data_IF_235901492914
#
_entry.id   IF_235901492914
#
_cell.length_a   1.000
_cell.length_b   1.000
_cell.length_c   1.000
_cell.angle_alpha   90.00
_cell.angle_beta   90.00
_cell.angle_gamma   90.00
#
_symmetry.space_group_name_H-M   'P 1'
#
loop_
_entity.id
_entity.type
_entity.pdbx_description
1 polymer ?
#
# COMPACT_ATOMS: atom_id res chain seq x y z
N UNK A 1 7.52 26.63 2.39
CA UNK A 1 6.27 25.97 2.84
C UNK A 1 5.45 25.06 1.94
N UNK A 2 5.44 24.33 1.71
CA UNK A 2 4.57 22.76 1.24
C UNK A 2 2.88 22.44 1.46
N UNK A 3 2.25 22.68 1.45
CA UNK A 3 0.66 22.26 1.96
C UNK A 3 0.43 21.45 1.03
N UNK A 4 -0.32 20.07 1.22
CA UNK A 4 -0.43 19.45 -0.33
C UNK A 4 -1.86 18.69 0.68
N UNK A 5 -3.24 18.97 -0.54
CA UNK A 5 -4.36 17.84 -0.16
C UNK A 5 -4.02 16.72 -0.51
N UNK A 6 -4.42 15.45 -0.08
CA UNK A 6 -4.58 14.40 -0.44
C UNK A 6 -5.71 14.35 -1.57
N UNK A 7 -7.16 14.81 -1.90
CA UNK A 7 -7.69 14.86 -2.51
C UNK A 7 -7.54 14.75 -3.71
N UNK A 8 -6.39 15.61 -4.22
CA UNK A 8 -5.85 16.04 -5.36
C UNK A 8 -4.46 15.29 -6.16
N UNK A 9 -3.43 14.72 -4.75
CA UNK A 9 -2.57 13.87 -5.07
C UNK A 9 -2.26 13.28 -4.01
N UNK A 10 -1.62 11.83 -4.30
CA UNK A 10 -1.10 11.08 -3.95
C UNK A 10 0.49 11.71 -3.13
N UNK A 11 1.24 10.42 -2.03
CA UNK A 11 2.32 10.24 -2.06
C UNK A 11 3.54 10.10 -3.27
N UNK A 12 3.16 9.51 -4.19
CA UNK A 12 4.01 9.87 -5.37
C UNK A 12 3.93 11.30 -6.39
N UNK A 13 3.13 11.52 -6.08
CA UNK A 13 2.62 12.94 -6.82
C UNK A 13 3.49 13.70 -6.44
N UNK A 14 3.53 13.83 -4.55
CA UNK A 14 4.25 14.72 -4.01
C UNK A 14 5.72 14.86 -4.41
N UNK A 15 6.10 13.51 -4.56
CA UNK A 15 7.80 12.91 -4.64
C UNK A 15 8.06 13.60 -5.99
N UNK A 16 7.45 13.42 -7.10
CA UNK A 16 7.46 13.77 -8.46
C UNK A 16 7.62 15.53 -8.61
N UNK A 17 6.27 16.10 -7.51
CA UNK A 17 6.75 17.63 -7.75
C UNK A 17 7.78 17.92 -7.49
N UNK A 18 7.95 17.32 -6.30
CA UNK A 18 9.62 18.44 -5.41
C UNK A 18 10.79 17.33 -6.75
N UNK A 19 10.87 16.39 -6.87
CA UNK A 19 11.60 16.23 -7.82
C UNK A 19 11.67 17.09 -9.27
N UNK A 20 10.94 17.41 -10.13
CA UNK A 20 10.53 18.12 -10.83
C UNK A 20 11.05 19.75 -10.70
N UNK A 21 10.43 20.41 -9.75
CA UNK A 21 10.82 21.31 -8.84
C UNK A 21 12.26 21.83 -9.03
N UNK A 22 13.00 20.56 -8.30
CA UNK A 22 14.24 20.92 -7.86
C UNK A 22 15.36 20.40 -9.43
N UNK A 23 14.69 19.99 -10.43
CA UNK A 23 15.05 19.88 -11.79
C UNK A 23 15.29 21.34 -12.56
N UNK A 24 14.16 22.29 -12.37
CA UNK A 24 13.75 23.21 -13.21
C UNK A 24 14.57 24.36 -12.81
N UNK A 25 14.85 24.08 -10.89
CA UNK A 25 15.12 24.93 -10.24
C UNK A 25 17.29 24.94 -10.68
N UNK A 26 17.49 23.50 -10.78
CA UNK A 26 18.85 23.70 -11.57
C UNK A 26 19.28 24.37 -12.57
N UNK A 27 17.98 23.94 -13.50
CA UNK A 27 17.85 23.51 -15.01
C UNK A 27 16.92 24.48 -15.43
N UNK A 28 16.80 25.38 -15.72
CA UNK A 28 15.60 26.49 -15.92
C UNK A 28 14.84 26.30 -17.31
N UNK A 29 15.79 26.06 -18.34
CA UNK A 29 15.51 26.10 -19.89
C UNK A 29 15.56 24.09 -19.95
N UNK A 30 15.08 23.32 -18.88
CA UNK A 30 15.07 22.17 -18.88
C UNK A 30 13.51 22.32 -20.11
N UNK A 31 12.73 21.45 -20.53
CA UNK A 31 12.13 20.94 -21.72
C UNK A 31 12.14 19.47 -21.21
N UNK A 32 10.34 19.37 -21.24
CA UNK A 32 9.74 18.07 -20.92
C UNK A 32 8.98 17.40 -21.72
N UNK A 33 9.36 16.55 -22.46
CA UNK A 33 7.76 15.59 -23.34
C UNK A 33 6.37 16.11 -22.69
N UNK A 34 5.33 15.93 -23.48
CA UNK A 34 4.12 16.45 -22.88
C UNK A 34 3.67 14.54 -22.53
N UNK A 35 3.14 15.03 -21.21
CA UNK A 35 2.76 14.02 -20.72
C UNK A 35 1.48 12.38 -21.78
N UNK A 36 2.24 11.18 -21.82
CA UNK A 36 1.68 10.31 -22.19
C UNK A 36 -0.06 9.68 -21.73
N UNK A 37 -0.20 10.58 -20.74
CA UNK A 37 -1.80 10.77 -20.23
C UNK A 37 -2.05 11.25 -19.16
N UNK A 38 -2.97 11.81 -19.14
CA UNK A 38 -3.57 12.97 -17.85
C UNK A 38 -4.73 11.90 -17.04
N UNK A 39 -4.29 12.23 -15.43
CA UNK A 39 -4.61 11.84 -14.93
C UNK A 39 -6.74 11.78 -15.25
N UNK A 40 -7.25 13.17 -15.73
CA UNK A 40 -8.62 12.82 -16.39
C UNK A 40 -8.96 11.56 -17.29
N UNK A 41 -7.56 11.40 -18.46
CA UNK A 41 -7.74 10.18 -18.89
C UNK A 41 -7.56 8.68 -18.33
N UNK A 42 -7.04 8.49 -17.22
CA UNK A 42 -6.41 7.79 -16.17
C UNK A 42 -8.30 7.28 -15.32
N UNK A 43 -9.19 8.40 -15.31
CA UNK A 43 -10.14 8.13 -14.46
C UNK A 43 -11.19 7.71 -15.71
N UNK A 44 -11.52 8.39 -16.77
CA UNK A 44 -12.16 8.31 -17.81
C UNK A 44 -12.47 6.11 -18.40
N UNK A 45 -10.71 6.11 -18.02
CA UNK A 45 -10.42 5.02 -19.08
C UNK A 45 -10.71 3.69 -17.83
N UNK A 46 -10.60 4.05 -16.28
CA UNK A 46 -11.20 3.54 -15.07
C UNK A 46 -12.23 3.39 -15.17
N UNK A 47 -13.30 4.11 -15.48
CA UNK A 47 -14.89 3.92 -15.65
C UNK A 47 -15.49 3.05 -16.97
N UNK A 48 -14.60 3.23 -17.65
CA UNK A 48 -14.58 2.03 -18.67
C UNK A 48 -14.52 0.40 -18.54
N UNK A 49 -13.40 0.21 -17.73
CA UNK A 49 -13.24 -0.76 -16.99
C UNK A 49 -14.19 -1.65 -16.38
N UNK A 50 -14.94 -0.93 -15.47
CA UNK A 50 -16.16 -1.07 -14.67
C UNK A 50 -17.53 -1.67 -15.64
N UNK A 51 -16.88 -1.74 -16.58
CA UNK A 51 -18.01 -2.64 -17.68
C UNK A 51 -17.83 -3.92 -17.93
N UNK A 52 -16.58 -3.88 -17.61
CA UNK A 52 -16.02 -5.16 -18.42
C UNK A 52 -16.41 -6.70 -17.16
N UNK A 53 -16.59 -7.78 -17.67
CA UNK A 53 -16.92 -9.14 -16.95
C UNK A 53 -16.26 -9.49 -15.98
N UNK A 54 -13.99 -9.18 -15.80
CA UNK A 54 -13.62 -9.07 -14.78
C UNK A 54 -14.00 -8.29 -14.05
N UNK A 55 -14.49 -6.79 -13.91
CA UNK A 55 -14.90 -6.17 -12.86
C UNK A 55 -16.37 -6.87 -12.03
N UNK A 56 -16.67 -7.62 -13.09
CA UNK A 56 -17.95 -7.92 -12.38
C UNK A 56 -18.29 -9.00 -11.36
N UNK A 57 -16.29 -10.28 -12.22
CA UNK A 57 -16.14 -11.58 -11.23
C UNK A 57 -15.68 -10.54 -9.66
N UNK A 58 -14.78 -9.70 -9.90
CA UNK A 58 -14.15 -9.01 -8.87
C UNK A 58 -15.13 -8.57 -7.62
N UNK A 59 -16.43 -7.65 -8.04
CA UNK A 59 -17.18 -7.39 -7.76
C UNK A 59 -17.79 -8.67 -6.40
N UNK A 60 -18.42 -9.20 -6.78
CA UNK A 60 -19.35 -10.44 -6.56
C UNK A 60 -18.10 -11.21 -5.67
N UNK A 61 -16.46 -11.36 -6.16
CA UNK A 61 -15.74 -11.97 -4.86
C UNK A 61 -15.88 -10.84 -3.56
N UNK A 62 -15.46 -9.44 -3.79
CA UNK A 62 -15.49 -8.64 -2.47
C UNK A 62 -16.74 -8.80 -1.86
N UNK A 63 -18.05 -8.31 -2.69
CA UNK A 63 -19.34 -8.43 -1.90
C UNK A 63 -19.24 -10.19 -1.01
N UNK A 64 -18.78 -11.02 -1.28
CA UNK A 64 -19.48 -12.74 -0.67
C UNK A 64 -18.05 -12.30 0.60
N UNK A 65 -17.45 -11.66 0.26
CA UNK A 65 -16.32 -11.94 1.08
C UNK A 65 -16.37 -10.78 2.59
N UNK A 66 -17.26 -9.40 1.79
CA UNK A 66 -17.29 -8.53 2.71
C UNK A 66 -18.31 -9.37 4.09
N UNK A 67 -19.11 -9.71 3.99
CA UNK A 67 -20.02 -10.44 4.73
C UNK A 67 -19.04 -11.85 6.13
N UNK A 68 -18.04 -12.02 5.66
CA UNK A 68 -17.28 -12.64 6.86
C UNK A 68 -15.82 -12.16 6.90
N UNK A 69 -15.66 -10.96 6.46
CA UNK A 69 -14.25 -10.37 6.61
C UNK A 69 -14.01 -10.53 8.22
N UNK A 70 -12.78 -10.59 8.54
CA UNK A 70 -12.42 -10.64 10.08
C UNK A 70 -12.39 -8.72 10.40
N UNK A 71 -12.81 -8.32 11.95
CA UNK A 71 -12.93 -6.91 11.94
C UNK A 71 -11.19 -6.85 12.43
N UNK A 72 -10.76 -5.46 12.39
CA UNK A 72 -9.81 -4.77 12.78
C UNK A 72 -9.39 -5.36 14.38
N UNK A 73 -7.44 -5.16 14.23
CA UNK A 73 -7.07 -5.66 16.17
C UNK A 73 -7.92 -4.38 16.75
N UNK A 74 -7.96 -4.91 18.14
CA UNK A 74 -8.59 -4.37 18.64
C UNK A 74 -7.53 -3.90 19.86
N UNK A 75 -6.96 -2.41 19.02
CA UNK A 75 -5.65 -1.84 19.66
C UNK A 75 -6.20 -1.03 21.38
N UNK A 76 -5.26 -0.95 21.76
CA UNK A 76 -5.84 -0.14 22.78
C UNK A 76 -6.02 1.05 22.58
N UNK A 77 -6.69 1.55 23.12
CA UNK A 77 -6.78 3.26 23.34
C UNK A 77 -6.51 4.14 24.77
N UNK A 78 -5.67 5.03 24.67
CA UNK A 78 -5.18 6.23 25.64
C UNK A 78 -6.31 6.77 25.68
N UNK A 79 -6.97 7.31 26.79
CA UNK A 79 -8.11 8.94 27.00
C UNK A 79 -6.77 9.04 26.68
N UNK A 80 -6.77 10.69 26.12
CA UNK A 80 -6.28 11.93 26.22
C UNK A 80 -6.86 12.82 26.42
N UNK A 81 -6.95 13.83 27.41
CA UNK A 81 -7.45 15.13 27.84
C UNK A 81 -7.26 16.61 26.50
N UNK A 82 -6.26 15.90 25.58
CA UNK A 82 -5.96 16.70 24.75
C UNK A 82 -7.16 16.75 23.71
N UNK A 83 -7.70 18.27 23.35
CA UNK A 83 -8.47 18.59 22.27
C UNK A 83 -7.79 18.67 21.02
N UNK A 84 -6.28 18.36 20.92
CA UNK A 84 -5.73 18.90 19.75
C UNK A 84 -4.76 17.57 19.63
N UNK A 85 -4.67 16.57 18.30
CA UNK A 85 -4.08 15.30 18.42
C UNK A 85 -2.57 15.87 17.92
N UNK A 86 -1.69 15.15 18.32
CA UNK A 86 -0.82 15.02 18.94
C UNK A 86 0.40 13.87 17.53
N UNK A 87 0.69 14.35 16.68
CA UNK A 87 1.66 13.66 15.97
C UNK A 87 2.82 13.07 16.57
N UNK A 88 3.72 11.85 17.01
CA UNK A 88 4.70 11.25 16.69
C UNK A 88 5.56 10.83 15.88
N UNK A 89 6.41 11.22 15.32
CA UNK A 89 7.09 10.42 14.26
C UNK A 89 8.03 9.69 14.61
N UNK A 90 8.31 7.97 14.61
CA UNK A 90 9.32 6.85 15.46
C UNK A 90 10.01 6.59 13.84
N UNK A 91 10.99 7.05 13.50
CA UNK A 91 11.97 6.16 12.80
C UNK A 91 13.17 5.78 13.45
N UNK A 92 13.58 4.54 12.79
CA UNK A 92 14.62 3.93 12.68
C UNK A 92 15.34 3.40 11.44
N UNK A 93 16.59 3.16 11.47
CA UNK A 93 17.58 2.95 10.24
C UNK A 93 18.08 1.31 10.21
N UNK A 94 17.90 0.67 9.19
CA UNK A 94 18.47 -0.51 8.84
C UNK A 94 19.47 -0.33 8.66
N UNK A 95 21.01 -1.11 8.88
CA UNK A 95 21.94 -1.06 8.15
C UNK A 95 21.91 -1.56 6.91
N UNK A 96 22.80 -1.17 6.37
CA UNK A 96 22.88 -2.07 4.90
C UNK A 96 23.15 -3.16 4.87
N UNK A 97 24.37 -3.83 5.50
CA UNK A 97 24.55 -5.12 5.54
C UNK A 97 23.28 -5.91 6.24
N UNK A 98 22.64 -5.32 7.31
CA UNK A 98 21.14 -6.06 7.55
C UNK A 98 20.40 -6.25 5.98
N UNK A 99 20.26 -4.58 5.42
CA UNK A 99 19.17 -5.12 4.13
C UNK A 99 19.61 -6.32 3.02
N UNK A 100 20.84 -6.11 3.07
CA UNK A 100 21.45 -7.30 2.16
C UNK A 100 21.17 -8.59 2.60
N UNK A 101 21.24 -8.65 3.80
CA UNK A 101 21.13 -10.05 4.39
C UNK A 101 19.77 -10.75 4.36
N UNK A 102 18.58 -9.92 4.44
CA UNK A 102 17.38 -10.17 4.61
C UNK A 102 17.09 -10.08 2.81
N UNK A 103 17.70 -9.16 1.79
CA UNK A 103 17.11 -9.44 0.39
C UNK A 103 17.41 -10.42 -0.09
N UNK A 104 18.84 -11.48 0.49
CA UNK A 104 18.63 -12.51 0.37
C UNK A 104 17.75 -13.91 0.80
N UNK A 105 17.36 -13.19 2.27
CA UNK A 105 16.01 -14.72 2.35
C UNK A 105 14.75 -14.17 1.64
N UNK A 106 14.72 -13.07 1.42
CA UNK A 106 13.45 -12.70 -0.01
C UNK A 106 13.59 -13.81 -0.83
N UNK A 107 14.38 -13.62 -2.05
CA UNK A 107 14.47 -14.29 -2.96
C UNK A 107 15.18 -15.74 -3.12
N UNK A 108 15.34 -16.24 -1.73
CA UNK A 108 14.92 -17.78 -1.36
C UNK A 108 14.10 -18.26 -0.75
N UNK A 109 13.35 -17.46 -0.27
CA UNK A 109 11.38 -17.70 0.01
C UNK A 109 11.10 -17.20 -0.84
N UNK A 110 11.19 -16.61 -2.26
CA UNK A 110 10.45 -15.76 -2.83
C UNK A 110 9.05 -14.64 -2.85
N UNK A 111 9.67 -14.50 -1.29
CA UNK A 111 8.62 -13.51 -0.62
C UNK A 111 9.17 -11.93 -0.97
N UNK A 112 8.45 -10.61 -1.23
CA UNK A 112 8.86 -9.64 -1.71
C UNK A 112 9.05 -8.70 -0.27
N UNK A 113 10.08 -7.92 -0.27
CA UNK A 113 10.36 -6.99 0.92
C UNK A 113 8.86 -6.17 1.33
N UNK A 114 8.05 -5.65 0.36
CA UNK A 114 6.96 -5.43 1.29
C UNK A 114 5.80 -6.23 2.22
N UNK A 115 5.92 -7.29 1.48
CA UNK A 115 4.97 -8.46 2.39
C UNK A 115 5.57 -9.15 3.64
N UNK A 116 7.18 -8.65 3.32
CA UNK A 116 7.81 -9.03 4.62
C UNK A 116 7.53 -8.34 5.91
N UNK A 117 7.72 -7.07 5.56
CA UNK A 117 7.44 -5.50 6.36
C UNK A 117 5.73 -5.68 6.72
N UNK A 118 5.10 -5.99 5.59
CA UNK A 118 3.14 -6.49 6.26
C UNK A 118 3.28 -7.74 7.13
N UNK A 119 3.91 -8.58 6.99
CA UNK A 119 3.80 -9.68 8.06
C UNK A 119 4.58 -9.30 8.96
N UNK A 120 4.96 -8.64 9.32
CA UNK A 120 6.22 -8.90 10.46
C UNK A 120 5.27 -7.31 10.99
N UNK A 121 4.25 -6.36 10.67
CA UNK A 121 3.67 -5.13 11.31
C UNK A 121 2.42 -6.62 11.81
N UNK A 122 1.46 -6.80 11.18
CA UNK A 122 0.66 -7.97 11.24
C UNK A 122 0.95 -8.92 12.42
N UNK A 123 2.09 -9.38 12.50
CA UNK A 123 2.87 -10.34 13.85
C UNK A 123 2.71 -9.36 14.87
N UNK A 124 3.01 -8.27 14.93
CA UNK A 124 2.98 -7.28 16.01
C UNK A 124 1.35 -6.53 16.23
N UNK A 125 1.11 -6.54 15.49
CA UNK A 125 -0.87 -5.98 15.74
C UNK A 125 -1.20 -7.73 16.03
N UNK A 126 -1.13 -8.84 15.67
CA UNK A 126 -1.58 -9.89 16.46
C UNK A 126 -1.46 -10.35 17.73
N UNK A 127 -1.09 -9.82 18.50
CA UNK A 127 -0.46 -9.14 19.75
C UNK A 127 -2.54 -8.95 20.71
N UNK A 128 -2.98 -7.97 19.79
CA UNK A 128 -4.00 -7.11 20.16
C UNK A 128 -5.37 -7.98 19.24
N UNK A 129 -5.10 -9.37 18.78
CA UNK A 129 -6.00 -10.12 18.49
C UNK A 129 -5.79 -11.35 18.40
N UNK A 130 -5.79 -11.72 19.79
CA UNK A 130 -4.88 -12.99 20.15
C UNK A 130 -5.98 -14.70 19.84
N UNK A 131 -5.13 -14.79 18.75
CA UNK A 131 -5.98 -16.37 18.35
C UNK A 131 -7.47 -16.24 17.30
N UNK A 132 -7.28 -14.95 16.71
CA UNK A 132 -8.44 -14.40 15.65
C UNK A 132 -7.73 -14.14 14.61
N UNK A 133 -8.54 -14.09 13.40
CA UNK A 133 -7.87 -13.36 12.07
C UNK A 133 -8.18 -11.74 12.28
N UNK A 134 -7.66 -11.16 11.84
CA UNK A 134 -7.55 -9.92 11.68
C UNK A 134 -7.87 -9.02 10.26
N UNK A 135 -8.14 -7.86 9.96
CA UNK A 135 -8.45 -7.23 9.06
C UNK A 135 -7.38 -6.07 8.71
N UNK A 136 -6.87 -5.98 8.16
CA UNK A 136 -5.72 -4.38 7.92
C UNK A 136 -6.35 -3.81 6.35
N UNK A 137 -6.04 -2.36 6.33
CA UNK A 137 -6.45 -1.95 5.18
C UNK A 137 -4.67 -1.49 4.69
N UNK A 138 -4.64 -2.30 3.41
CA UNK A 138 -3.25 -1.73 2.91
C UNK A 138 -3.91 -1.01 1.69
N UNK A 139 -2.56 0.13 1.64
CA UNK A 139 -2.75 1.02 0.60
C UNK A 139 -1.79 0.44 -0.32
N UNK A 140 -2.72 0.94 -1.44
CA UNK A 140 -2.06 0.71 -2.78
C UNK A 140 -1.62 1.89 -3.80
N UNK A 141 -1.06 1.39 -4.82
CA UNK A 141 -1.22 2.75 -6.08
C UNK A 141 -1.37 2.05 -7.05
N UNK A 142 -2.91 2.73 -8.22
CA UNK A 142 -2.70 2.24 -9.41
C UNK A 142 -2.13 3.05 -10.34
N UNK A 143 -1.10 3.04 -10.52
CA UNK A 143 0.03 3.95 -11.16
C UNK A 143 0.43 3.05 -12.20
N UNK A 144 0.53 1.80 -12.02
CA UNK A 144 1.50 0.67 -13.02
C UNK A 144 -0.08 0.18 -14.06
N UNK A 145 -1.41 0.64 -13.64
CA UNK A 145 -2.43 -0.22 -14.50
C UNK A 145 -2.45 0.42 -15.98
N UNK A 146 -1.58 1.37 -16.44
CA UNK A 146 -1.62 1.60 -18.05
C UNK A 146 -0.19 1.82 -18.45
N UNK A 147 0.76 0.53 -18.06
CA UNK A 147 1.75 0.21 -18.61
C UNK A 147 2.96 1.51 -18.77
N UNK A 148 3.08 1.87 -17.16
CA UNK A 148 3.99 3.07 -16.93
C UNK A 148 3.29 4.47 -17.53
N UNK A 149 2.43 5.01 -18.15
CA UNK A 149 1.88 6.09 -18.81
C UNK A 149 1.81 6.74 -18.04
N UNK A 150 1.45 6.37 -16.63
CA UNK A 150 0.73 7.34 -15.71
C UNK A 150 2.49 7.51 -14.39
N UNK A 151 3.44 7.50 -14.74
CA UNK A 151 4.40 7.39 -14.13
C UNK A 151 5.12 9.16 -13.69
N UNK A 152 4.58 10.11 -14.66
CA UNK A 152 4.41 11.48 -14.37
C UNK A 152 3.72 12.21 -14.40
N UNK A 153 2.34 11.57 -14.17
CA UNK A 153 1.16 12.40 -14.40
C UNK A 153 0.48 12.43 -12.38
N UNK A 154 0.72 13.42 -12.07
CA UNK A 154 -0.24 14.14 -11.11
C UNK A 154 -1.41 13.51 -10.97
N UNK A 155 -1.86 13.09 -9.47
CA UNK A 155 -3.14 13.22 -9.39
C UNK A 155 -3.03 12.02 -7.57
N UNK A 156 -4.48 11.55 -7.39
CA UNK A 156 -4.84 10.18 -6.61
C UNK A 156 -4.71 9.35 -7.00
N UNK A 157 -4.21 8.00 -7.23
CA UNK A 157 -4.04 6.82 -7.40
C UNK A 157 -4.03 6.10 -6.50
N UNK A 158 -4.15 6.02 -5.20
CA UNK A 158 -4.65 5.47 -4.11
C UNK A 158 -5.75 4.73 -4.53
N UNK A 159 -5.47 3.60 -3.95
CA UNK A 159 -6.71 2.86 -3.21
C UNK A 159 -6.35 1.73 -1.80
N UNK A 160 -7.42 1.35 -1.55
CA UNK A 160 -6.91 0.46 -0.52
C UNK A 160 -7.64 -0.75 -0.97
N UNK A 161 -7.02 -1.66 0.25
CA UNK A 161 -7.15 -3.49 0.33
C UNK A 161 -7.55 -4.15 1.39
N UNK A 162 -8.36 -4.44 1.37
CA UNK A 162 -8.84 -4.96 2.52
C UNK A 162 -8.08 -6.58 3.04
N UNK A 163 -7.29 -6.57 3.86
CA UNK A 163 -6.04 -7.69 3.61
C UNK A 163 -6.39 -8.56 4.86
N UNK A 164 -6.78 -9.35 5.00
CA UNK A 164 -7.07 -10.41 6.28
C UNK A 164 -5.63 -10.85 6.64
N UNK A 165 -5.56 -11.08 7.80
CA UNK A 165 -4.64 -11.75 8.35
C UNK A 165 -5.30 -12.70 9.02
N UNK A 166 -4.69 -14.00 8.59
CA UNK A 166 -4.97 -15.33 9.57
C UNK A 166 -4.44 -15.37 10.80
N UNK A 167 -5.24 -15.73 11.80
CA UNK A 167 -4.90 -16.29 13.25
C UNK A 167 -3.13 -16.64 12.89
N UNK A 168 -2.26 -16.74 13.69
CA UNK A 168 -1.52 -17.23 14.06
C UNK A 168 -1.56 -18.60 14.57
N UNK A 169 -0.96 -19.70 13.74
CA UNK A 169 -0.91 -21.53 13.82
C UNK A 169 0.33 -21.59 15.59
N UNK A 170 -0.15 -22.77 16.00
CA UNK A 170 0.90 -22.99 17.38
C UNK A 170 2.46 -23.85 16.47
N UNK A 171 3.31 -23.33 17.06
CA UNK A 171 4.51 -23.52 15.95
C UNK A 171 4.50 -23.14 14.53
N UNK A 172 3.85 -22.25 13.84
CA UNK A 172 3.89 -21.61 12.70
C UNK A 172 5.27 -20.70 12.50
N UNK A 173 6.17 -20.90 11.74
CA UNK A 173 7.37 -19.92 11.08
C UNK A 173 7.14 -18.37 10.90
N UNK A 174 7.58 -17.64 11.06
CA UNK A 174 7.43 -16.15 10.57
C UNK A 174 7.38 -16.33 9.05
N UNK A 175 8.24 -17.22 8.40
CA UNK A 175 8.19 -16.88 6.82
C UNK A 175 7.18 -17.80 5.98
N UNK A 176 6.37 -18.86 6.88
CA UNK A 176 5.23 -19.52 6.57
C UNK A 176 4.02 -18.52 7.07
N UNK A 177 3.82 -17.73 7.82
CA UNK A 177 2.78 -16.47 7.55
C UNK A 177 3.38 -15.61 6.92
N UNK A 178 4.57 -15.24 6.44
CA UNK A 178 4.71 -13.98 5.20
C UNK A 178 4.31 -14.75 4.20
N UNK A 179 4.67 -16.28 3.80
CA UNK A 179 3.79 -16.68 2.65
C UNK A 179 2.67 -16.83 2.21
N UNK A 180 1.54 -17.29 3.34
CA UNK A 180 0.82 -16.85 3.59
C UNK A 180 0.07 -15.88 2.93
N UNK A 181 0.81 -14.63 3.82
CA UNK A 181 -0.25 -13.14 3.58
C UNK A 181 0.38 -12.88 2.50
N UNK A 182 1.22 -13.43 1.65
CA UNK A 182 1.48 -13.21 0.58
C UNK A 182 1.15 -13.64 -0.51
N UNK A 183 0.39 -14.50 -0.14
CA UNK A 183 -0.52 -15.43 -1.36
C UNK A 183 -2.11 -14.65 -1.52
N UNK A 184 -2.44 -14.60 0.42
CA UNK A 184 -4.32 -13.79 0.22
C UNK A 184 -3.38 -12.39 -0.62
N UNK A 185 -2.55 -11.59 -0.02
CA UNK A 185 -2.52 -10.34 -0.42
C UNK A 185 -2.49 -10.63 -2.15
N UNK A 186 -2.04 -11.75 -2.88
CA UNK A 186 -1.88 -11.81 -4.23
C UNK A 186 -3.33 -12.10 -5.02
N UNK A 187 -3.81 -12.47 -4.59
CA UNK A 187 -5.12 -13.50 -4.66
C UNK A 187 -6.21 -12.15 -4.64
N UNK A 188 -6.19 -11.12 -3.49
CA UNK A 188 -6.78 -10.01 -3.58
C UNK A 188 -6.59 -8.92 -4.19
N UNK A 189 -5.32 -8.67 -4.81
CA UNK A 189 -4.77 -8.05 -5.49
C UNK A 189 -5.32 -8.22 -6.87
N UNK A 190 -5.50 -9.48 -7.64
CA UNK A 190 -5.97 -10.00 -8.80
C UNK A 190 -7.25 -8.85 -9.03
#
# INVERSE_FOLDING_TARGET
FYSFDLMIADGSSLRLLLRECMEYYRNPEATEDALPMSFRDYVLKSEVKKSKKKYAGDRQYWEQRLERIAPPPDLPYAATDSDKPQFERLTWNMSKSCWEHLQAQFGKRQITASNFFLTAYAAVLGHYAPGKDFCLNVTLTNRTSFAGKLLRTLGDFTSLLLLEIPAGKENESFWDKAQQVQAQFLKDYQ
#
